data_IF_120036702792
#
_entry.id   IF_120036702792
#
_cell.length_a   1.000
_cell.length_b   1.000
_cell.length_c   1.000
_cell.angle_alpha   90.00
_cell.angle_beta   90.00
_cell.angle_gamma   90.00
#
_symmetry.space_group_name_H-M   'P 1'
#
loop_
_entity.id
_entity.type
_entity.pdbx_description
1 polymer ?
#
# COMPACT_ATOMS: atom_id res chain seq x y z
N UNK A 1 16.64 -21.31 -20.27
CA UNK A 1 15.43 -19.87 -20.20
C UNK A 1 14.52 -20.41 -19.07
N UNK A 2 14.92 -20.21 -17.77
CA UNK A 2 14.38 -20.72 -16.81
C UNK A 2 12.97 -19.89 -16.22
N UNK A 3 11.89 -20.05 -16.82
CA UNK A 3 10.61 -19.46 -16.17
C UNK A 3 10.09 -20.23 -14.93
N UNK A 4 10.23 -19.52 -14.01
CA UNK A 4 9.94 -19.81 -12.65
C UNK A 4 8.72 -18.76 -12.34
N UNK A 5 7.80 -19.69 -13.32
CA UNK A 5 6.56 -19.24 -12.99
C UNK A 5 6.24 -19.07 -11.59
N UNK A 6 6.84 -17.70 -11.13
CA UNK A 6 6.18 -17.39 -9.37
C UNK A 6 4.86 -17.97 -9.09
N UNK A 7 4.67 -18.92 -8.32
CA UNK A 7 3.66 -19.70 -7.73
C UNK A 7 2.42 -18.61 -7.36
N UNK A 8 1.93 -17.55 -7.77
CA UNK A 8 1.10 -16.90 -7.79
C UNK A 8 0.16 -17.10 -8.89
N UNK A 9 -1.32 -17.58 -8.64
CA UNK A 9 -2.12 -17.48 -8.94
C UNK A 9 -3.07 -16.66 -9.84
N UNK A 10 -3.52 -16.48 -10.57
CA UNK A 10 -4.19 -15.44 -10.72
C UNK A 10 -5.23 -14.63 -9.65
N UNK A 11 -5.85 -15.37 -8.87
CA UNK A 11 -6.61 -15.44 -8.22
C UNK A 11 -5.93 -14.58 -7.12
N UNK A 12 -4.42 -15.58 -6.38
CA UNK A 12 -3.50 -14.66 -5.38
C UNK A 12 -3.42 -13.31 -5.73
N UNK A 13 -2.94 -13.24 -7.39
CA UNK A 13 -2.54 -12.08 -7.74
C UNK A 13 -3.46 -10.37 -7.72
N UNK A 14 -4.79 -11.29 -7.77
CA UNK A 14 -6.28 -10.00 -7.65
C UNK A 14 -6.12 -9.88 -6.12
N UNK A 15 -5.80 -11.21 -5.00
CA UNK A 15 -6.71 -10.57 -4.02
C UNK A 15 -4.96 -10.02 -3.74
N UNK A 16 -4.03 -10.01 -3.59
CA UNK A 16 -2.97 -9.08 -3.52
C UNK A 16 -2.92 -7.71 -4.09
N UNK A 17 -3.36 -7.26 -4.92
CA UNK A 17 -3.89 -6.21 -5.64
C UNK A 17 -4.59 -5.15 -4.76
N UNK A 18 -5.75 -6.03 -4.35
CA UNK A 18 -6.81 -5.81 -3.72
C UNK A 18 -5.98 -5.23 -1.75
N UNK A 19 -5.46 -6.25 -1.43
CA UNK A 19 -4.97 -6.04 0.34
C UNK A 19 -4.00 -4.91 -0.48
N UNK A 20 -3.10 -4.59 -1.25
CA UNK A 20 -2.09 -3.20 -1.69
C UNK A 20 -2.78 -2.00 -1.46
N UNK A 21 -4.23 -2.53 -2.30
CA UNK A 21 -4.79 -0.98 -3.06
C UNK A 21 -5.80 -0.27 -1.44
N UNK A 22 -6.28 -1.42 -0.42
CA UNK A 22 -7.16 -1.10 0.82
C UNK A 22 -5.50 -0.69 1.71
N UNK A 23 -4.71 -1.14 2.23
CA UNK A 23 -3.39 -0.75 2.43
C UNK A 23 -3.32 1.04 2.46
N UNK A 24 -3.17 0.77 1.00
CA UNK A 24 -2.55 2.51 0.50
C UNK A 24 -3.46 3.74 1.08
N UNK A 25 -4.99 2.97 0.35
CA UNK A 25 -6.09 4.09 0.68
C UNK A 25 -6.22 3.78 2.01
N UNK A 26 -5.86 3.21 3.16
CA UNK A 26 -6.42 3.21 4.72
C UNK A 26 -5.43 3.92 5.44
N UNK A 27 -3.80 4.03 4.39
CA UNK A 27 -2.63 4.20 4.96
C UNK A 27 -3.03 6.40 5.12
N UNK A 28 -3.38 6.61 3.95
CA UNK A 28 -3.97 7.79 3.40
C UNK A 28 -4.86 8.80 4.02
N UNK A 29 -6.20 7.68 4.35
CA UNK A 29 -7.48 8.55 5.04
C UNK A 29 -6.63 8.72 6.55
N UNK A 30 -5.72 7.74 6.98
CA UNK A 30 -5.63 7.74 8.64
C UNK A 30 -4.61 9.77 8.59
N UNK A 31 -3.19 9.08 7.54
CA UNK A 31 -2.71 10.47 7.14
C UNK A 31 -3.17 11.87 7.83
N UNK A 32 -3.94 11.62 6.21
CA UNK A 32 -5.25 12.98 6.61
C UNK A 32 -6.00 13.48 7.60
N UNK A 33 -6.05 12.13 8.57
CA UNK A 33 -7.00 12.44 9.99
C UNK A 33 -6.10 12.79 10.86
N UNK A 34 -4.90 12.36 11.14
CA UNK A 34 -3.92 12.97 11.88
C UNK A 34 -3.33 14.19 11.70
N UNK A 35 -3.01 15.21 10.42
CA UNK A 35 -3.15 16.31 10.03
C UNK A 35 -4.01 16.86 10.30
N UNK A 36 -5.31 16.56 9.89
CA UNK A 36 -6.55 17.10 10.42
C UNK A 36 -6.53 17.43 11.93
N UNK A 37 -5.94 16.66 13.02
CA UNK A 37 -6.98 16.74 14.57
C UNK A 37 -5.25 16.95 15.72
N UNK A 38 -4.13 16.59 14.60
CA UNK A 38 -2.96 17.04 15.58
C UNK A 38 -1.76 17.91 14.72
N UNK A 39 -2.01 18.29 13.22
CA UNK A 39 -1.27 18.84 12.29
C UNK A 39 -0.28 17.45 12.35
N UNK A 40 -0.03 16.64 12.49
CA UNK A 40 0.97 15.75 12.63
C UNK A 40 1.13 15.14 10.82
N UNK A 41 2.59 15.44 10.04
CA UNK A 41 2.92 14.95 9.43
C UNK A 41 3.41 13.30 9.07
N UNK A 42 2.65 12.72 7.49
CA UNK A 42 3.63 11.33 7.47
C UNK A 42 4.66 11.11 7.58
N UNK A 43 5.60 10.25 7.68
CA UNK A 43 6.86 10.11 7.33
C UNK A 43 7.41 10.14 5.91
N UNK A 44 8.41 10.88 5.70
CA UNK A 44 8.35 10.60 4.20
C UNK A 44 9.46 9.29 3.57
N UNK A 45 10.03 8.82 4.85
CA UNK A 45 10.68 7.20 4.53
C UNK A 45 9.48 6.09 4.29
N UNK A 46 8.56 6.31 4.87
CA UNK A 46 7.21 5.58 5.40
C UNK A 46 6.49 5.89 3.02
N UNK A 47 6.45 6.79 3.15
CA UNK A 47 6.30 7.41 1.87
C UNK A 47 7.08 7.11 0.67
N UNK A 48 7.98 7.13 0.85
CA UNK A 48 9.12 6.08 -0.21
C UNK A 48 8.53 4.78 -0.32
N UNK A 49 8.74 4.19 0.53
CA UNK A 49 8.22 2.75 0.75
C UNK A 49 6.90 2.46 0.23
N UNK A 50 6.56 3.10 -0.44
CA UNK A 50 5.48 3.11 -0.81
C UNK A 50 3.58 3.06 -0.18
N UNK A 51 3.95 3.84 0.96
CA UNK A 51 2.68 4.00 2.04
C UNK A 51 1.22 4.43 1.05
N UNK A 52 1.62 5.55 0.51
CA UNK A 52 0.70 5.82 -0.60
C UNK A 52 0.16 5.38 -2.27
N UNK A 53 1.54 4.24 -2.19
CA UNK A 53 1.53 3.80 -3.85
C UNK A 53 0.09 2.81 -4.25
N UNK A 54 -0.38 2.78 -5.18
CA UNK A 54 -0.91 1.68 -6.28
C UNK A 54 -0.52 0.53 -6.21
#
# INVERSE_FOLDING_TARGET
MNNKGSGLTPAHALDKLDALYEQSVVALRNAIGNYITSGELPDENARKQGLFVY
#
